data_IF_478423981318
#
_entry.id   IF_478423981318
#
_cell.length_a   1.000
_cell.length_b   1.000
_cell.length_c   1.000
_cell.angle_alpha   90.00
_cell.angle_beta   90.00
_cell.angle_gamma   90.00
#
_symmetry.space_group_name_H-M   'P 1'
#
loop_
_entity.id
_entity.type
_entity.pdbx_description
1 polymer ?
#
# COMPACT_ATOMS: atom_id res chain seq x y z
N UNK A 1 -6.94 -18.39 3.52
CA UNK A 1 -5.43 -17.01 3.76
C UNK A 1 -6.54 -15.73 4.19
N UNK A 2 -6.07 -15.14 5.43
CA UNK A 2 -6.71 -13.82 5.74
C UNK A 2 -5.00 -12.86 6.18
N UNK A 3 -4.58 -11.95 5.22
CA UNK A 3 -3.70 -10.63 5.42
C UNK A 3 -4.61 -9.33 5.90
N UNK A 4 -3.95 -8.71 6.72
CA UNK A 4 -3.67 -7.28 6.80
C UNK A 4 -2.70 -6.34 6.81
N UNK A 5 -3.03 -5.24 5.51
CA UNK A 5 -1.88 -4.29 5.35
C UNK A 5 -2.58 -3.26 5.62
N UNK A 6 -1.11 -2.36 6.78
CA UNK A 6 -1.65 -1.40 6.59
C UNK A 6 -0.23 -0.32 6.43
N UNK A 7 -0.95 1.10 5.88
CA UNK A 7 -0.39 2.30 5.09
C UNK A 7 -0.33 3.40 6.14
N UNK A 8 0.26 3.36 6.89
CA UNK A 8 1.65 4.90 7.84
C UNK A 8 2.17 4.26 8.45
N UNK A 9 3.89 4.65 8.48
CA UNK A 9 4.38 4.30 9.18
C UNK A 9 5.79 5.40 9.42
N UNK A 10 5.26 6.29 10.18
CA UNK A 10 6.05 7.73 10.42
C UNK A 10 6.88 7.47 11.40
N UNK A 11 7.95 8.32 11.31
CA UNK A 11 8.49 8.36 12.81
C UNK A 11 10.10 8.88 12.46
N UNK A 12 10.42 9.74 12.78
CA UNK A 12 11.88 10.18 13.24
C UNK A 12 12.71 9.88 14.32
N UNK A 13 13.32 8.48 14.05
CA UNK A 13 13.81 7.74 15.13
C UNK A 13 15.44 8.08 15.38
N UNK A 14 15.37 9.57 16.10
CA UNK A 14 17.32 9.47 16.46
C UNK A 14 17.44 8.29 17.46
N UNK A 15 18.05 7.51 17.53
CA UNK A 15 18.46 6.72 18.76
C UNK A 15 17.90 6.24 19.41
N UNK A 16 16.21 4.93 18.78
CA UNK A 16 15.47 4.55 19.18
C UNK A 16 15.86 2.98 19.26
N UNK A 17 15.56 2.36 20.90
CA UNK A 17 15.98 0.98 20.60
C UNK A 17 15.15 0.42 19.36
N UNK A 18 14.17 0.70 19.34
CA UNK A 18 13.61 -0.15 17.61
C UNK A 18 14.16 -0.22 16.43
N UNK A 19 15.27 0.85 15.97
CA UNK A 19 15.96 0.86 14.70
C UNK A 19 16.61 0.13 14.42
N UNK A 20 17.04 -0.78 15.29
CA UNK A 20 17.99 -2.21 14.99
C UNK A 20 16.63 -3.43 14.35
N UNK A 21 15.65 -3.24 14.91
CA UNK A 21 14.60 -4.12 14.27
C UNK A 21 14.03 -3.41 13.43
N UNK A 22 13.45 -2.09 13.06
CA UNK A 22 13.31 -1.51 12.11
C UNK A 22 13.98 -1.75 10.61
N UNK A 23 15.57 -1.55 11.14
CA UNK A 23 16.37 -1.96 10.04
C UNK A 23 16.86 -3.37 9.79
N UNK A 24 15.96 -4.52 10.62
CA UNK A 24 15.61 -5.93 9.51
C UNK A 24 14.62 -6.08 8.88
N UNK A 25 13.51 -5.09 9.22
CA UNK A 25 12.44 -5.57 8.17
C UNK A 25 12.92 -5.17 6.82
N UNK A 26 12.11 -5.87 5.92
CA UNK A 26 12.24 -6.23 4.26
C UNK A 26 11.32 -5.49 3.97
N UNK A 27 12.29 -4.74 2.49
CA UNK A 27 11.83 -3.49 1.97
C UNK A 27 10.82 -3.77 0.85
N UNK A 28 9.90 -4.73 0.88
CA UNK A 28 8.99 -5.56 0.30
C UNK A 28 8.35 -6.91 0.88
N UNK A 29 7.05 -7.17 0.86
CA UNK A 29 6.35 -8.69 1.17
C UNK A 29 5.87 -8.67 0.00
N UNK A 30 6.25 -9.91 -0.96
CA UNK A 30 5.46 -10.45 -2.08
C UNK A 30 4.73 -11.77 -1.83
N UNK A 31 3.33 -11.82 -2.76
CA UNK A 31 2.72 -13.33 -2.99
C UNK A 31 2.67 -13.64 -3.94
N UNK A 32 1.99 -14.35 -4.06
CA UNK A 32 1.44 -14.60 -5.72
C UNK A 32 0.68 -13.61 -6.31
N UNK A 33 -0.30 -13.18 -5.64
CA UNK A 33 -0.81 -12.23 -6.29
C UNK A 33 -0.97 -10.52 -6.00
N UNK A 34 -0.04 -10.20 -5.09
CA UNK A 34 0.32 -8.56 -4.83
C UNK A 34 1.73 -8.59 -4.01
N UNK A 35 2.08 -7.45 -3.98
CA UNK A 35 3.16 -7.00 -3.24
C UNK A 35 3.04 -5.60 -2.43
N UNK A 36 3.46 -6.02 -1.17
CA UNK A 36 3.18 -4.69 -0.62
C UNK A 36 4.67 -4.11 -0.01
N UNK A 37 4.75 -2.72 -0.37
CA UNK A 37 5.93 -1.92 -0.41
C UNK A 37 5.68 -0.14 0.54
N UNK A 38 6.58 -0.01 0.79
CA UNK A 38 6.32 1.51 1.47
C UNK A 38 6.32 2.53 0.52
N UNK A 39 6.86 2.70 -0.26
CA UNK A 39 6.76 3.73 -1.29
C UNK A 39 6.72 3.48 -2.75
N UNK A 40 7.14 2.69 -3.56
CA UNK A 40 7.02 2.41 -4.77
C UNK A 40 7.49 0.85 -5.38
N UNK A 41 7.47 0.31 -6.40
CA UNK A 41 8.39 -0.76 -7.31
C UNK A 41 8.89 -0.20 -8.69
N UNK A 42 9.68 -0.45 -8.66
CA UNK A 42 10.40 -0.28 -10.13
C UNK A 42 9.37 -0.97 -11.47
N UNK A 43 9.39 -0.28 -12.25
CA UNK A 43 8.27 -1.16 -13.44
C UNK A 43 9.05 -2.43 -14.03
N UNK A 44 10.44 -2.89 -13.54
CA UNK A 44 10.87 -4.08 -14.04
C UNK A 44 10.73 -5.31 -12.65
N UNK A 45 9.74 -4.86 -11.69
CA UNK A 45 9.46 -5.45 -10.63
C UNK A 45 10.63 -5.00 -9.44
N UNK A 46 9.90 -6.49 -7.88
CA UNK A 46 10.37 -5.58 -6.98
C UNK A 46 12.34 -6.32 -6.77
N UNK A 47 12.36 -7.48 -7.31
CA UNK A 47 13.76 -7.95 -7.68
C UNK A 47 14.64 -6.33 -7.88
N UNK A 48 14.17 -5.79 -8.97
CA UNK A 48 14.74 -4.50 -9.62
C UNK A 48 14.79 -3.37 -8.72
N UNK A 49 13.91 -3.23 -7.86
CA UNK A 49 13.59 -2.05 -6.86
C UNK A 49 14.64 -2.12 -5.70
N UNK A 50 15.77 -0.56 -6.18
CA UNK A 50 16.57 -0.26 -5.10
C UNK A 50 15.73 0.45 -4.01
N UNK A 51 16.66 0.57 -2.99
CA UNK A 51 16.27 0.65 -1.87
C UNK A 51 15.44 2.73 -1.85
N UNK A 52 15.88 2.87 -2.69
CA UNK A 52 15.38 4.55 -2.58
C UNK A 52 14.12 4.34 -2.89
N UNK A 53 14.25 3.57 -3.96
CA UNK A 53 12.46 3.71 -4.76
C UNK A 53 11.48 3.08 -3.91
N UNK A 54 12.34 2.25 -2.94
CA UNK A 54 10.85 1.49 -2.13
C UNK A 54 10.78 1.95 -1.49
N UNK A 55 11.57 3.34 -0.41
CA UNK A 55 11.45 3.61 0.67
C UNK A 55 11.14 5.67 0.27
N UNK A 56 11.46 5.86 -0.98
CA UNK A 56 11.21 7.36 -1.35
C UNK A 56 10.39 7.79 -2.43
N UNK A 57 10.42 7.19 -3.28
CA UNK A 57 9.50 7.32 -4.84
C UNK A 57 8.29 7.49 -4.59
N UNK A 58 7.44 8.75 -5.31
CA UNK A 58 6.33 8.44 -5.76
C UNK A 58 5.17 8.40 -6.69
N UNK A 59 6.20 7.87 -8.26
CA UNK A 59 5.43 7.70 -9.15
C UNK A 59 4.72 6.85 -9.52
N UNK A 60 4.12 5.52 -8.39
CA UNK A 60 3.08 5.18 -8.70
C UNK A 60 1.82 6.22 -8.58
N UNK A 61 2.03 6.82 -7.41
CA UNK A 61 0.99 7.97 -6.92
C UNK A 61 0.59 9.03 -7.91
N UNK A 62 2.31 9.60 -8.82
CA UNK A 62 1.75 10.73 -9.54
C UNK A 62 1.70 10.44 -10.81
N UNK A 63 2.09 9.02 -11.54
CA UNK A 63 1.65 8.94 -12.78
C UNK A 63 0.70 8.07 -13.18
N UNK A 64 0.24 6.83 -12.08
CA UNK A 64 -0.83 6.19 -12.60
C UNK A 64 -0.83 5.20 -13.71
N UNK A 65 0.39 5.15 -14.36
CA UNK A 65 0.79 3.79 -15.48
C UNK A 65 1.33 3.12 -15.36
N UNK A 66 1.52 2.62 -14.01
CA UNK A 66 2.16 1.39 -13.44
C UNK A 66 0.99 0.17 -13.87
N UNK A 67 1.42 -0.71 -14.42
CA UNK A 67 0.44 -2.11 -15.00
C UNK A 67 1.14 -3.09 -14.55
N UNK A 68 2.10 -3.42 -14.15
CA UNK A 68 2.44 -4.69 -12.90
C UNK A 68 1.60 -5.41 -12.10
N UNK A 69 2.11 -6.80 -11.60
CA UNK A 69 1.47 -7.50 -10.46
C UNK A 69 0.96 -6.54 -9.62
N UNK A 70 -0.19 -6.60 -8.49
CA UNK A 70 -1.21 -5.46 -7.78
C UNK A 70 0.31 -5.15 -6.87
N UNK A 71 0.37 -3.48 -6.97
CA UNK A 71 1.16 -2.95 -5.54
C UNK A 71 0.32 -2.15 -4.60
N UNK A 72 0.42 -2.86 -3.22
CA UNK A 72 -0.40 -1.98 -2.29
C UNK A 72 0.73 -1.39 -1.45
N UNK A 73 0.56 0.48 -1.16
CA UNK A 73 1.46 0.84 -1.05
C UNK A 73 1.26 2.00 -0.26
N UNK A 74 1.91 2.54 0.69
CA UNK A 74 1.98 3.75 1.24
C UNK A 74 2.56 5.16 1.07
N UNK A 75 3.39 5.91 1.72
CA UNK A 75 4.12 6.69 2.14
C UNK A 75 3.68 8.01 1.09
N UNK A 76 2.95 8.28 -0.38
CA UNK A 76 2.04 9.41 -0.67
C UNK A 76 0.92 9.33 -0.09
N UNK A 77 0.53 10.83 0.59
CA UNK A 77 -0.74 10.59 1.36
C UNK A 77 -1.37 11.08 0.45
N UNK A 78 -3.20 10.19 0.21
CA UNK A 78 -3.95 10.87 -0.14
C UNK A 78 -5.47 11.20 0.65
N UNK A 79 -5.49 11.78 0.03
CA UNK A 79 -7.38 12.16 0.82
C UNK A 79 -8.17 10.91 1.12
N UNK A 80 -7.99 10.24 -0.19
CA UNK A 80 -9.03 8.87 -0.50
C UNK A 80 -8.05 7.70 -0.86
N UNK A 81 -8.59 6.58 -0.47
CA UNK A 81 -7.66 5.21 -1.42
C UNK A 81 -7.89 4.95 -2.50
N UNK A 82 -7.14 5.44 -3.63
CA UNK A 82 -7.45 5.07 -4.60
C UNK A 82 -6.26 3.49 -5.14
N UNK A 83 -7.86 3.08 -6.85
CA UNK A 83 -6.98 2.07 -7.33
C UNK A 83 -6.41 3.01 -8.64
N UNK A 84 -5.43 2.37 -9.29
CA UNK A 84 -4.66 2.79 -10.31
C UNK A 84 -4.62 2.07 -11.21
N UNK A 85 -5.02 1.11 -12.10
CA UNK A 85 -5.08 0.14 -12.78
C UNK A 85 -3.88 0.03 -14.19
N UNK A 86 -3.41 1.57 -14.29
CA UNK A 86 -2.10 1.78 -14.95
C UNK A 86 -2.59 2.22 -16.59
N UNK A 87 -3.63 2.86 -16.22
CA UNK A 87 -4.38 3.66 -18.01
C UNK A 87 -3.87 5.03 -17.71
N UNK A 88 -3.60 5.18 -16.70
CA UNK A 88 -3.68 7.10 -16.12
C UNK A 88 -4.72 7.01 -15.37
N UNK A 89 -6.22 6.24 -15.72
CA UNK A 89 -7.09 6.58 -14.39
C UNK A 89 -6.92 6.16 -12.98
N UNK A 90 -7.51 6.89 -12.38
CA UNK A 90 -7.64 6.76 -10.80
C UNK A 90 -9.31 6.92 -10.35
N UNK A 91 -9.22 5.66 -9.63
CA UNK A 91 -10.88 5.17 -9.29
C UNK A 91 -10.66 5.14 -7.49
N UNK A 92 -11.85 5.97 -7.20
CA UNK A 92 -11.54 6.16 -5.52
C UNK A 92 -12.18 4.12 -5.22
N UNK A 93 -11.74 4.30 -4.13
CA UNK A 93 -12.44 2.80 -3.19
C UNK A 93 -12.85 2.77 -2.00
N UNK A 94 -14.52 3.16 -1.62
CA UNK A 94 -14.99 3.12 -0.72
C UNK A 94 -15.06 2.27 0.66
N UNK A 95 -14.43 2.66 1.65
CA UNK A 95 -14.19 2.01 2.56
C UNK A 95 -15.63 0.72 3.67
N UNK A 96 -15.73 -0.35 4.04
CA UNK A 96 -16.41 -1.16 3.94
C UNK A 96 -17.09 -1.98 2.99
N UNK A 97 -17.03 -1.80 1.71
CA UNK A 97 -17.33 -2.80 0.53
C UNK A 97 -16.24 -3.90 0.38
N UNK A 98 -17.00 -5.30 0.73
CA UNK A 98 -16.18 -6.14 -0.19
C UNK A 98 -15.82 -6.25 -1.51
N UNK A 99 -14.65 -6.76 -2.41
CA UNK A 99 -14.95 -6.33 -3.58
C UNK A 99 -13.10 -7.71 -3.99
N UNK A 100 -13.29 -7.97 -5.26
CA UNK A 100 -12.28 -8.93 -5.62
C UNK A 100 -11.48 -7.88 -5.81
N UNK A 101 -10.19 -8.74 -5.22
CA UNK A 101 -8.60 -8.01 -5.39
C UNK A 101 -8.26 -7.94 -7.19
N UNK A 102 -7.85 -6.65 -7.40
CA UNK A 102 -7.01 -6.87 -8.60
C UNK A 102 -5.99 -7.54 -9.03
N UNK A 103 -5.70 -8.09 -10.03
CA UNK A 103 -4.27 -8.79 -10.62
C UNK A 103 -3.31 -7.63 -10.64
N UNK A 104 -3.57 -6.74 -11.13
CA UNK A 104 -2.47 -5.85 -11.69
C UNK A 104 -2.73 -4.46 -10.68
N UNK A 105 -1.86 -3.32 -11.23
CA UNK A 105 -1.92 -2.64 -10.86
C UNK A 105 -1.71 -1.45 -9.29
N UNK A 106 -2.07 -0.45 -9.02
CA UNK A 106 -1.69 -0.11 -7.36
C UNK A 106 -2.80 0.06 -6.44
N UNK A 107 -2.59 0.39 -5.88
CA UNK A 107 -3.17 0.39 -4.09
C UNK A 107 -2.55 1.45 -3.37
N UNK A 108 -3.03 2.76 -3.08
CA UNK A 108 -2.67 3.66 -2.16
C UNK A 108 -3.03 3.96 -0.46
N UNK A 109 -3.07 3.28 -0.13
CA UNK A 109 -3.10 3.35 1.18
C UNK A 109 -3.23 4.30 2.98
N UNK A 110 -1.74 5.18 2.21
CA UNK A 110 -1.98 6.48 3.05
C UNK A 110 -2.70 7.24 2.96
N UNK A 111 -3.68 7.57 3.96
CA UNK A 111 -4.75 8.58 4.10
C UNK A 111 -4.18 9.39 4.56
N UNK A 112 -2.97 9.76 5.33
CA UNK A 112 -2.93 11.05 5.67
C UNK A 112 -2.84 10.93 7.37
N UNK A 113 -2.78 9.97 8.17
CA UNK A 113 -3.17 9.68 9.41
C UNK A 113 -2.37 10.28 10.25
N UNK A 114 -1.27 10.95 10.24
CA UNK A 114 -0.21 11.74 10.50
C UNK A 114 -1.13 13.55 10.86
N UNK A 115 -1.46 13.41 10.14
CA UNK A 115 -2.68 14.74 9.77
C UNK A 115 -4.00 14.82 10.39
N UNK A 116 -3.96 13.78 11.35
CA UNK A 116 -5.42 13.65 11.99
C UNK A 116 -5.92 13.19 11.10
N UNK A 117 -5.97 12.50 9.90
CA UNK A 117 -7.37 12.27 8.99
C UNK A 117 -7.31 10.84 8.84
N UNK A 118 -7.65 9.58 8.85
CA UNK A 118 -7.74 8.69 8.53
C UNK A 118 -6.56 7.75 8.63
N UNK A 119 -6.14 6.73 9.66
CA UNK A 119 -5.18 5.33 9.33
C UNK A 119 -6.09 4.26 8.42
N UNK A 120 -5.18 3.64 7.73
CA UNK A 120 -6.24 2.81 6.80
C UNK A 120 -5.40 1.91 6.56
N UNK A 121 -6.42 0.49 7.19
CA UNK A 121 -5.77 -1.09 6.28
C UNK A 121 -6.76 -1.59 5.15
N UNK A 122 -6.03 -2.27 4.84
CA UNK A 122 -6.63 -2.95 3.70
C UNK A 122 -6.36 -4.71 4.37
N UNK A 123 -7.85 -5.30 4.41
CA UNK A 123 -7.95 -6.71 5.14
C UNK A 123 -8.41 -7.73 3.64
N UNK A 124 -7.62 -8.84 3.21
CA UNK A 124 -7.24 -9.59 2.00
C UNK A 124 -7.89 -11.10 2.56
N UNK A 125 -8.96 -11.57 1.95
CA UNK A 125 -9.32 -13.06 2.24
C UNK A 125 -9.85 -13.82 1.19
N UNK A 126 -9.24 -14.75 1.67
CA UNK A 126 -9.76 -16.14 0.43
C UNK A 126 -10.69 -16.51 0.90
N UNK A 127 -11.71 -16.87 -0.11
CA UNK A 127 -13.02 -17.27 -0.61
C UNK A 127 -12.98 -18.28 -1.59
N UNK A 128 -14.11 -18.82 -2.06
CA UNK A 128 -14.65 -20.18 -2.61
C UNK A 128 -14.67 -19.63 -4.10
N UNK A 129 -14.44 -18.25 -4.51
CA UNK A 129 -14.76 -17.90 -5.71
C UNK A 129 -13.53 -16.97 -6.06
N UNK A 130 -12.59 -16.80 -5.05
CA UNK A 130 -10.60 -16.08 -4.98
C UNK A 130 -10.91 -15.38 -3.77
N UNK A 131 -9.65 -14.30 -4.22
CA UNK A 131 -9.50 -13.43 -3.32
C UNK A 131 -9.95 -12.48 -3.55
N UNK A 132 -10.72 -11.79 -2.28
CA UNK A 132 -11.63 -10.83 -1.95
C UNK A 132 -10.54 -9.58 -1.23
N UNK A 133 -10.84 -8.39 -0.95
CA UNK A 133 -10.50 -7.37 -0.25
C UNK A 133 -11.58 -6.41 -0.25
N UNK A 134 -11.07 -5.81 1.53
CA UNK A 134 -12.21 -4.82 1.84
C UNK A 134 -11.24 -3.80 2.92
N UNK A 135 -11.65 -2.89 2.66
CA UNK A 135 -10.91 -1.20 3.05
C UNK A 135 -11.82 -0.89 4.61
N UNK A 136 -10.84 -0.85 5.32
CA UNK A 136 -11.44 -0.44 6.96
C UNK A 136 -10.57 0.92 6.90
N UNK A 137 -11.11 1.98 7.70
CA UNK A 137 -10.98 2.78 8.23
C UNK A 137 -11.51 3.45 9.67
N UNK A 138 -9.91 3.87 10.23
CA UNK A 138 -10.50 4.58 11.57
C UNK A 138 -10.23 6.37 11.78
N UNK A 139 -10.85 6.71 12.27
CA UNK A 139 -11.00 8.32 12.09
C UNK A 139 -9.90 8.76 12.98
N UNK A 140 -8.85 9.56 13.24
CA UNK A 140 -8.24 10.51 14.43
C UNK A 140 -9.33 10.70 15.48
N UNK A 141 -9.24 10.10 16.64
CA UNK A 141 -10.15 10.55 17.83
C UNK A 141 -11.42 10.28 17.80
N UNK A 142 -11.80 9.18 17.06
CA UNK A 142 -13.18 8.08 17.33
C UNK A 142 -12.34 6.58 17.63
#
# INVERSE_FOLDING_TARGET
>A
MRTIVVGDIHGCFRDHPFLAYIRTLPLYYETEHYICVHAAVSRKGPECTDRSIALWDRSLADEGIYCGKLVIYGHTPMEKVLYQPGDGTCRQIVAGRKQPLPEYGCIGLDTGCVWKKKLTAMVIEENKNGLEYQIRQVEYGK
#
